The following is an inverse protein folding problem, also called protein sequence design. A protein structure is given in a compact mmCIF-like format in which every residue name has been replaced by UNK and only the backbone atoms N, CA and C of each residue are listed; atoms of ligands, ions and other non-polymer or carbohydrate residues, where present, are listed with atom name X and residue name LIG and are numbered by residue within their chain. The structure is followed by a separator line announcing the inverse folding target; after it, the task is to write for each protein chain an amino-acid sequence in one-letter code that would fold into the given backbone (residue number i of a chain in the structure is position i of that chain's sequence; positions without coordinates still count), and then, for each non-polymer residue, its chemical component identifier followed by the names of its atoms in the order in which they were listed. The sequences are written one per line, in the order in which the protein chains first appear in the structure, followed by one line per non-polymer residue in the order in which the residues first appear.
data_IF_336706776346
#
_entry.id   IF_336706776346
#
_cell.length_a   1.000
_cell.length_b   1.000
_cell.length_c   1.000
_cell.angle_alpha   90.00
_cell.angle_beta   90.00
_cell.angle_gamma   90.00
#
_symmetry.space_group_name_H-M   'P 1'
#
loop_
_entity.id
_entity.type
_entity.pdbx_description
1 polymer ?
#
# COMPACT_ATOMS: atom_id res chain seq x y z
N UNK A 1 12.18 -8.15 -21.49
CA UNK A 1 10.85 -8.86 -21.01
C UNK A 1 9.65 -8.44 -22.19
N UNK A 2 9.30 -7.02 -21.90
CA UNK A 2 8.43 -6.13 -22.78
C UNK A 2 8.55 -6.94 -24.27
N UNK A 3 9.43 -6.34 -24.70
CA UNK A 3 10.22 -6.98 -26.70
C UNK A 3 9.80 -8.48 -26.80
N UNK A 4 9.87 -9.34 -25.90
CA UNK A 4 9.52 -10.77 -26.24
C UNK A 4 7.69 -11.09 -26.09
N UNK A 5 6.90 -10.10 -25.66
CA UNK A 5 5.59 -10.16 -25.52
C UNK A 5 4.50 -11.17 -24.50
N UNK A 6 5.67 -11.03 -23.57
CA UNK A 6 5.60 -11.47 -22.08
C UNK A 6 4.79 -10.68 -21.47
N UNK A 7 3.48 -11.55 -20.86
CA UNK A 7 2.79 -10.82 -19.69
C UNK A 7 3.50 -10.46 -18.65
N UNK A 8 3.65 -9.61 -17.84
CA UNK A 8 4.51 -9.40 -16.86
C UNK A 8 3.78 -8.47 -14.82
N UNK A 9 4.04 -9.55 -14.24
CA UNK A 9 3.76 -9.52 -12.60
C UNK A 9 4.87 -8.74 -11.98
N UNK A 10 5.16 -7.75 -11.67
CA UNK A 10 6.19 -7.49 -11.14
C UNK A 10 5.91 -6.96 -9.59
N UNK A 11 6.52 -7.39 -8.31
CA UNK A 11 6.92 -6.84 -7.37
C UNK A 11 6.79 -5.10 -7.15
N UNK A 12 6.11 -4.75 -6.01
CA UNK A 12 6.24 -3.35 -5.99
C UNK A 12 7.34 -3.22 -5.06
N UNK A 13 7.93 -1.53 -5.47
CA UNK A 13 7.13 -0.55 -6.04
C UNK A 13 7.55 -1.02 -7.25
N UNK A 14 7.01 -0.93 -8.49
CA UNK A 14 7.40 -1.16 -9.68
C UNK A 14 8.34 -0.33 -10.97
N UNK A 15 8.61 0.76 -9.70
CA UNK A 15 9.11 1.68 -10.17
C UNK A 15 9.87 2.85 -9.18
N UNK A 16 11.21 3.28 -8.95
CA UNK A 16 11.39 3.94 -8.08
C UNK A 16 11.76 5.26 -8.14
N UNK A 17 11.54 6.17 -9.93
CA UNK A 17 11.70 7.08 -9.96
C UNK A 17 9.94 7.60 -10.77
N UNK A 18 9.92 8.76 -11.12
CA UNK A 18 8.56 9.12 -12.07
C UNK A 18 9.11 8.77 -13.59
N UNK A 19 10.03 9.03 -14.09
CA UNK A 19 10.59 8.54 -15.33
C UNK A 19 10.28 7.51 -15.62
N UNK A 20 11.27 6.36 -14.76
CA UNK A 20 11.24 4.87 -14.74
C UNK A 20 9.61 4.57 -14.97
N UNK A 21 8.66 5.21 -14.32
CA UNK A 21 7.55 4.51 -14.58
C UNK A 21 6.48 4.48 -15.53
N UNK A 22 6.98 6.53 -16.24
CA UNK A 22 6.40 6.24 -17.34
C UNK A 22 7.18 5.61 -18.53
N UNK A 23 8.43 5.48 -18.44
CA UNK A 23 8.85 4.88 -19.62
C UNK A 23 8.16 2.99 -19.46
N UNK A 24 8.38 2.70 -18.15
CA UNK A 24 7.55 1.13 -17.96
C UNK A 24 6.60 1.09 -18.80
N UNK A 25 5.68 2.27 -18.87
CA UNK A 25 4.14 2.45 -19.05
C UNK A 25 4.09 2.46 -20.49
N UNK A 26 5.32 3.43 -21.06
CA UNK A 26 5.19 3.38 -22.67
C UNK A 26 5.30 2.19 -23.35
N UNK A 27 6.43 1.34 -22.84
CA UNK A 27 7.34 -0.08 -22.99
C UNK A 27 5.90 -0.90 -23.00
N UNK A 28 5.06 -0.95 -22.05
CA UNK A 28 3.54 -1.66 -21.69
C UNK A 28 3.10 -1.68 -23.65
N UNK A 29 2.59 0.13 -23.48
CA UNK A 29 1.54 0.41 -24.74
C UNK A 29 2.54 -0.24 -25.65
N UNK A 30 4.19 0.25 -25.95
CA UNK A 30 4.22 -0.28 -27.30
C UNK A 30 4.38 -1.39 -28.01
N UNK A 31 4.80 -2.17 -26.79
CA UNK A 31 4.86 -3.78 -27.17
C UNK A 31 3.44 -4.41 -26.76
N UNK A 32 2.11 -3.37 -26.59
CA UNK A 32 1.02 -4.42 -26.10
C UNK A 32 0.92 -5.64 -25.01
N UNK A 33 1.79 -5.33 -23.85
CA UNK A 33 2.46 -5.76 -23.55
C UNK A 33 1.51 -5.43 -21.92
N UNK A 34 0.64 -5.79 -21.00
CA UNK A 34 0.33 -6.01 -19.48
C UNK A 34 1.04 -6.27 -18.52
N UNK A 35 1.05 -5.00 -17.95
CA UNK A 35 2.23 -5.04 -16.59
C UNK A 35 1.02 -4.66 -15.35
N UNK A 36 1.10 -5.57 -14.56
CA UNK A 36 0.95 -5.72 -13.15
C UNK A 36 1.69 -5.33 -12.41
N UNK A 37 1.68 -4.31 -10.73
CA UNK A 37 2.47 -3.88 -9.94
C UNK A 37 1.58 -5.10 -8.65
N UNK A 38 2.30 -5.98 -8.22
CA UNK A 38 2.28 -7.09 -7.39
C UNK A 38 1.57 -6.06 -5.60
N UNK A 39 0.81 -5.86 -5.37
CA UNK A 39 0.28 -5.54 -4.50
C UNK A 39 -0.42 -7.04 -3.26
N UNK A 40 0.21 -7.95 -3.00
CA UNK A 40 -0.61 -8.75 -2.54
C UNK A 40 -1.48 -9.38 -1.38
N UNK A 41 -1.14 -8.22 -0.75
CA UNK A 41 -2.46 -8.16 0.65
C UNK A 41 -3.66 -8.12 -0.10
N UNK A 42 -3.98 -7.04 -1.02
CA UNK A 42 -5.19 -6.73 -1.76
C UNK A 42 -6.61 -8.23 -1.95
N UNK A 43 -5.44 -9.34 -1.86
CA UNK A 43 -6.23 -10.79 -2.83
C UNK A 43 -6.48 -11.10 -1.45
N UNK A 44 -6.30 -11.17 0.25
CA UNK A 44 -6.58 -11.64 0.85
C UNK A 44 -8.08 -11.25 1.51
N UNK A 45 -8.60 -12.20 2.07
CA UNK A 45 -9.73 -12.67 2.52
C UNK A 45 -10.47 -11.63 3.60
N UNK A 46 -9.74 -11.29 4.68
CA UNK A 46 -9.72 -10.19 5.24
C UNK A 46 -10.32 -8.93 4.61
N UNK A 47 -9.72 -8.45 3.66
CA UNK A 47 -9.98 -7.22 2.33
C UNK A 47 -11.36 -7.19 2.35
N UNK A 48 -11.27 -8.27 1.70
CA UNK A 48 -12.92 -8.28 1.33
C UNK A 48 -14.21 -8.19 1.97
N UNK A 49 -14.05 -9.01 3.49
CA UNK A 49 -14.75 -9.10 4.32
C UNK A 49 -15.02 -7.53 5.24
N UNK A 50 -13.26 -7.36 5.29
CA UNK A 50 -13.43 -5.59 5.67
C UNK A 50 -14.18 -4.93 4.75
N UNK A 51 -14.45 -5.11 3.67
CA UNK A 51 -15.07 -3.66 2.99
C UNK A 51 -16.59 -4.28 2.70
N UNK A 52 -17.32 -5.27 3.20
CA UNK A 52 -18.46 -5.86 2.82
C UNK A 52 -18.83 -5.19 4.25
N UNK A 53 -18.36 -5.21 5.33
CA UNK A 53 -18.77 -4.76 6.63
C UNK A 53 -18.79 -3.49 6.77
N UNK A 54 -18.16 -3.03 5.81
CA UNK A 54 -18.68 -1.37 5.84
C UNK A 54 -19.40 -0.64 4.94
N UNK A 55 -19.73 -1.88 3.92
CA UNK A 55 -20.39 -1.33 3.09
C UNK A 55 -21.92 -1.35 3.59
N UNK A 56 -21.81 -2.71 4.45
CA UNK A 56 -23.62 -2.96 5.44
C UNK A 56 -23.57 -1.66 6.50
N UNK A 57 -22.30 -0.93 6.51
CA UNK A 57 -22.78 -0.36 7.53
C UNK A 57 -22.16 -0.42 9.00
N UNK A 58 -21.69 -1.33 9.51
CA UNK A 58 -21.41 -1.96 10.88
C UNK A 58 -20.51 -0.96 11.56
N UNK A 59 -20.17 0.01 10.58
CA UNK A 59 -19.04 1.37 11.89
C UNK A 59 -19.84 2.43 11.29
N UNK A 60 -21.05 2.52 10.63
CA UNK A 60 -21.56 3.65 10.20
C UNK A 60 -20.79 4.73 8.71
N UNK A 61 -20.54 5.83 9.23
CA UNK A 61 -20.19 6.77 8.24
C UNK A 61 -18.59 6.87 8.66
N UNK A 62 -18.29 6.61 7.32
CA UNK A 62 -16.42 6.90 7.52
C UNK A 62 -15.66 7.87 8.19
N UNK A 63 -14.99 8.11 8.71
CA UNK A 63 -14.15 9.60 9.21
C UNK A 63 -12.83 9.21 9.14
N UNK A 64 -11.97 8.77 9.32
CA UNK A 64 -10.91 8.28 9.53
C UNK A 64 -10.81 6.82 8.61
N UNK A 65 -9.41 6.72 7.64
CA UNK A 65 -8.25 5.52 7.61
C UNK A 65 -7.29 6.01 8.09
N UNK A 66 -6.93 4.45 9.18
CA UNK A 66 -5.35 4.61 9.28
C UNK A 66 -4.38 3.88 9.07
N UNK A 67 -3.47 3.64 8.86
CA UNK A 67 -2.83 3.10 8.18
C UNK A 67 -1.25 2.85 9.01
N UNK A 68 -0.75 1.68 9.51
CA UNK A 68 1.02 1.49 9.92
C UNK A 68 1.39 0.70 9.28
N UNK A 69 2.48 0.50 8.50
CA UNK A 69 3.41 -0.83 8.12
C UNK A 69 4.98 -0.25 8.93
N UNK A 70 5.75 -0.88 10.03
CA UNK A 70 6.60 -0.45 10.48
C UNK A 70 7.32 -2.08 10.91
N UNK A 71 8.76 -2.00 11.16
CA UNK A 71 9.51 -2.93 11.48
C UNK A 71 10.83 -2.65 12.34
N UNK A 72 10.90 -4.06 12.97
CA UNK A 72 12.99 -4.10 13.66
C UNK A 72 13.38 -3.49 12.64
N UNK A 73 14.94 -3.00 13.04
CA UNK A 73 15.87 -3.24 11.82
C UNK A 73 15.91 -4.03 10.89
N UNK A 74 16.61 -3.85 10.12
CA UNK A 74 17.19 -4.62 9.03
C UNK A 74 18.58 -4.84 9.08
N UNK A 75 19.47 -5.94 8.42
CA UNK A 75 20.84 -5.79 8.51
C UNK A 75 21.32 -4.64 7.69
N UNK A 76 22.36 -3.81 8.18
CA UNK A 76 23.12 -2.74 7.49
C UNK A 76 23.41 -2.99 5.51
N UNK A 77 23.25 -4.32 5.82
CA UNK A 77 23.69 -4.48 4.19
C UNK A 77 22.44 -4.33 3.33
N UNK A 78 21.22 -4.32 3.82
CA UNK A 78 20.01 -4.52 3.32
C UNK A 78 19.83 -3.84 1.87
N UNK A 79 19.23 -3.17 0.94
CA UNK A 79 19.02 -2.56 -0.33
C UNK A 79 18.22 -1.77 0.41
N UNK A 80 16.95 -1.83 1.15
CA UNK A 80 16.31 -0.85 1.70
C UNK A 80 16.89 0.55 2.01
N UNK A 81 17.89 0.48 3.03
CA UNK A 81 19.18 1.56 3.22
C UNK A 81 19.71 1.94 2.42
N UNK A 82 19.70 1.69 0.94
CA UNK A 82 20.34 2.14 -0.45
C UNK A 82 19.83 3.06 -1.20
N UNK A 83 20.08 4.31 -1.62
CA UNK A 83 19.30 4.88 -2.52
C UNK A 83 19.48 4.62 -3.64
N UNK A 84 20.36 4.22 -4.27
CA UNK A 84 21.29 3.34 -5.51
C UNK A 84 20.26 2.54 -5.85
N UNK A 85 19.69 1.59 -4.70
CA UNK A 85 18.75 0.56 -5.15
C UNK A 85 17.27 0.59 -4.76
N UNK A 86 16.67 2.31 -4.84
CA UNK A 86 15.72 2.56 -4.59
C UNK A 86 14.84 2.22 -3.13
N UNK A 87 16.21 2.42 -2.39
CA UNK A 87 15.35 2.37 -0.71
C UNK A 87 14.93 3.05 -0.17
N UNK A 88 14.62 3.11 1.05
CA UNK A 88 13.93 4.18 1.95
C UNK A 88 12.46 3.33 2.08
N UNK A 89 11.91 4.35 3.58
CA UNK A 89 10.54 3.45 3.98
C UNK A 89 9.68 3.79 3.33
N UNK A 90 9.45 5.47 2.10
CA UNK A 90 8.61 5.36 1.40
C UNK A 90 8.14 4.56 0.08
N UNK A 91 9.40 4.16 -0.55
CA UNK A 91 9.42 3.32 -1.55
C UNK A 91 8.90 1.35 -1.39
N UNK A 92 9.43 1.06 -0.05
CA UNK A 92 9.26 -0.28 0.39
C UNK A 92 7.68 -0.21 1.53
N UNK A 93 7.53 0.19 2.69
CA UNK A 93 6.30 -0.04 3.57
C UNK A 93 5.27 0.65 3.36
N UNK A 94 5.84 2.38 3.05
CA UNK A 94 4.67 3.11 2.47
C UNK A 94 4.03 3.06 1.74
N UNK A 95 4.06 2.61 0.35
CA UNK A 95 3.79 1.73 -1.20
C UNK A 95 2.25 1.44 -0.66
N UNK A 96 2.71 0.19 0.84
CA UNK A 96 1.31 -0.44 1.08
C UNK A 96 0.27 0.01 1.50
N UNK A 97 0.24 1.17 2.17
CA UNK A 97 -0.26 2.26 2.91
C UNK A 97 -1.16 3.04 1.80
N UNK A 98 -0.21 3.57 1.27
CA UNK A 98 -0.70 4.47 0.02
C UNK A 98 -1.68 3.86 -0.76
N UNK A 99 -1.04 2.76 -1.51
CA UNK A 99 -1.76 2.45 -2.30
C UNK A 99 -3.04 1.75 -1.66
N UNK A 100 -3.59 1.21 -0.19
CA UNK A 100 -4.29 0.55 -0.01
C UNK A 100 -5.39 1.81 0.53
N UNK A 101 -4.81 2.99 0.73
CA UNK A 101 -5.88 3.98 1.27
C UNK A 101 -6.98 4.09 -0.38
N UNK A 102 -6.33 4.83 -0.91
CA UNK A 102 -6.17 4.88 -2.60
C UNK A 102 -7.50 3.62 -2.74
N UNK A 103 -7.00 2.52 -2.69
CA UNK A 103 -8.42 1.71 -3.04
C UNK A 103 -9.48 1.47 -2.09
N UNK A 104 -9.13 2.27 -0.76
CA UNK A 104 -10.29 2.32 0.19
C UNK A 104 -11.64 3.32 -0.13
N UNK A 105 -11.08 4.76 -0.58
CA UNK A 105 -11.77 5.73 -1.00
C UNK A 105 -11.96 5.44 -2.68
N UNK A 106 -11.46 4.52 -3.23
CA UNK A 106 -11.50 4.33 -4.57
C UNK A 106 -11.28 5.91 -5.21
N UNK A 107 -10.35 6.80 -5.17
CA UNK A 107 -10.38 7.91 -5.10
C UNK A 107 -8.39 8.33 -4.95
N UNK A 108 -7.84 9.63 -5.73
CA UNK A 108 -6.57 9.95 -5.63
C UNK A 108 -6.69 10.73 -4.73
N UNK A 109 -5.89 11.21 -4.03
CA UNK A 109 -5.45 12.40 -3.15
C UNK A 109 -5.30 13.68 -3.95
N UNK A 110 -6.18 14.88 -3.40
CA UNK A 110 -6.42 16.14 -3.45
C UNK A 110 -5.34 16.74 -3.13
N UNK A 111 -4.48 16.65 -1.88
CA UNK A 111 -3.97 17.03 -1.18
C UNK A 111 -2.87 15.90 -0.57
N UNK A 112 -1.22 16.24 -0.20
CA UNK A 112 -0.48 15.22 0.57
C UNK A 112 0.19 15.89 1.23
N UNK A 113 0.12 15.71 2.35
CA UNK A 113 1.20 16.09 3.73
C UNK A 113 2.18 15.20 4.21
N UNK A 114 3.36 15.46 4.56
CA UNK A 114 4.26 14.53 5.05
C UNK A 114 5.55 15.17 5.56
N UNK A 115 5.95 14.13 6.76
CA UNK A 115 7.04 14.87 7.62
C UNK A 115 7.71 13.09 7.35
N UNK A 116 9.16 13.37 6.49
CA UNK A 116 10.15 12.04 6.42
C UNK A 116 11.07 12.18 7.20
N UNK A 117 11.77 11.62 7.56
CA UNK A 117 12.70 11.52 8.47
C UNK A 117 13.88 10.58 8.45
N UNK A 118 15.19 10.50 8.88
CA UNK A 118 16.48 9.73 8.45
C UNK A 118 16.90 9.24 10.21
N UNK A 119 17.57 8.45 9.90
CA UNK A 119 18.12 7.74 11.24
C UNK A 119 19.37 8.58 10.48
N UNK A 120 20.41 8.60 11.96
CA UNK A 120 22.10 8.93 11.76
C UNK A 120 22.44 8.16 10.67
N UNK A 121 23.65 8.29 9.79
CA UNK A 121 23.76 7.53 8.63
C UNK A 121 23.27 7.18 7.59
N UNK A 122 22.16 7.38 7.64
CA UNK A 122 21.51 6.83 6.36
C UNK A 122 20.61 7.89 5.31
N UNK A 123 21.09 7.32 3.93
CA UNK A 123 20.80 8.38 3.10
C UNK A 123 19.36 8.09 2.32
N UNK A 124 18.93 7.62 2.99
CA UNK A 124 17.64 7.28 2.77
C UNK A 124 16.55 7.83 3.93
N UNK A 125 15.07 8.25 3.70
CA UNK A 125 14.42 8.17 4.90
C UNK A 125 13.92 6.85 5.44
N UNK A 126 13.84 6.48 6.73
CA UNK A 126 14.01 5.53 7.39
C UNK A 126 12.25 5.75 7.84
N UNK A 127 11.61 6.84 8.07
CA UNK A 127 10.28 6.82 8.71
C UNK A 127 9.81 8.08 7.81
N UNK A 128 8.29 7.79 7.91
CA UNK A 128 7.24 8.65 7.29
C UNK A 128 5.58 8.67 8.03
N UNK A 129 5.41 9.99 8.27
CA UNK A 129 4.57 10.32 8.84
C UNK A 129 3.92 11.06 7.54
N UNK A 130 2.44 10.59 7.23
CA UNK A 130 1.73 10.44 5.91
C UNK A 130 0.17 11.59 6.29
N UNK A 131 -0.10 12.03 5.46
CA UNK A 131 -2.02 12.85 5.75
C UNK A 131 -2.19 13.22 4.24
N UNK A 132 -3.56 12.16 3.78
CA UNK A 132 -3.64 12.10 2.33
C UNK A 132 -5.00 12.64 2.21
N UNK A 133 -5.44 14.14 2.33
CA UNK A 133 -7.06 14.65 2.12
C UNK A 133 -7.34 13.98 0.59
N UNK A 134 -8.65 13.25 0.28
CA UNK A 134 -9.64 12.74 -0.70
C UNK A 134 -10.57 13.88 -0.84
N UNK A 135 -10.55 15.01 -0.49
CA UNK A 135 -11.36 15.90 -0.45
C UNK A 135 -12.99 15.38 0.22
N UNK A 136 -14.17 15.96 0.35
CA UNK A 136 -15.14 16.31 1.14
C UNK A 136 -15.33 15.58 2.71
N UNK A 137 -13.94 15.54 3.10
CA UNK A 137 -13.65 14.94 4.64
C UNK A 137 -13.32 13.57 4.73
N UNK A 138 -12.84 12.74 3.19
CA UNK A 138 -12.04 12.22 3.39
C UNK A 138 -10.54 11.90 3.79
N UNK A 139 -10.48 11.31 4.72
CA UNK A 139 -9.00 11.85 5.23
C UNK A 139 -8.28 10.10 5.34
N UNK A 140 -6.86 9.96 4.96
CA UNK A 140 -6.01 8.62 5.30
C UNK A 140 -4.58 9.25 6.27
N UNK A 141 -4.48 8.92 7.34
CA UNK A 141 -3.02 9.19 8.48
C UNK A 141 -2.41 7.86 8.38
N UNK A 142 -0.86 8.07 7.43
CA UNK A 142 -0.34 7.09 7.22
C UNK A 142 1.26 6.67 8.22
N UNK A 143 1.76 5.87 8.76
CA UNK A 143 2.34 5.76 9.26
C UNK A 143 3.70 4.60 9.11
N UNK A 144 4.70 4.89 9.01
CA UNK A 144 5.69 3.85 8.23
C UNK A 144 6.89 4.24 8.86
N UNK A 145 7.64 2.99 9.17
CA UNK A 145 9.10 3.35 9.69
C UNK A 145 9.55 1.94 9.40
N UNK A 146 11.22 1.55 9.50
CA UNK A 146 12.01 0.70 9.74
C UNK A 146 12.99 1.02 11.17
N UNK A 147 13.61 0.49 11.85
CA UNK A 147 13.80 0.81 13.62
C UNK A 147 12.38 0.65 14.42
N UNK A 148 11.25 -0.03 14.49
CA UNK A 148 10.27 0.05 14.98
C UNK A 148 9.37 -1.17 15.57
N UNK A 149 9.16 -1.52 16.40
CA UNK A 149 8.59 -2.39 16.71
C UNK A 149 7.29 -2.81 15.34
N UNK A 150 7.28 -4.26 15.39
CA UNK A 150 6.41 -4.68 13.91
C UNK A 150 5.03 -3.96 14.35
N UNK A 151 4.08 -3.87 13.12
CA UNK A 151 2.96 -2.87 13.23
C UNK A 151 2.88 -3.30 11.29
N UNK A 152 1.36 -3.85 11.26
CA UNK A 152 1.22 -4.07 10.01
C UNK A 152 -0.50 -3.57 10.22
N UNK A 153 -0.90 -2.56 10.17
CA UNK A 153 -2.39 -2.23 10.73
C UNK A 153 -2.91 -1.24 9.91
N UNK A 154 -4.34 -1.78 9.75
CA UNK A 154 -5.48 -1.16 9.35
C UNK A 154 -6.40 -0.69 10.37
N UNK A 155 -6.96 0.76 10.94
CA UNK A 155 -7.97 1.42 11.31
C UNK A 155 -8.49 1.22 10.57
N UNK A 156 -10.14 1.37 10.64
CA UNK A 156 -11.25 2.11 9.53
C UNK A 156 -12.08 2.68 11.07
N UNK A 157 -12.06 4.29 11.01
CA UNK A 157 -12.76 4.83 12.13
C UNK A 157 -14.14 5.09 11.73
N UNK A 158 -15.21 5.00 12.27
CA UNK A 158 -16.63 5.61 11.91
C UNK A 158 -17.42 6.25 12.81
N UNK A 159 -18.57 6.33 12.13
CA UNK A 159 -19.40 7.58 13.20
C UNK A 159 -20.01 6.85 14.43
N UNK A 160 -19.92 5.16 14.20
CA UNK A 160 -20.76 4.32 15.24
C UNK A 160 -19.81 2.86 15.91
N UNK A 161 -18.62 3.03 15.36
CA UNK A 161 -17.71 2.29 15.78
C UNK A 161 -16.33 2.03 15.03
N UNK A 162 -15.67 1.16 14.98
CA UNK A 162 -14.02 0.95 14.90
C UNK A 162 -13.82 -0.28 14.22
N UNK A 163 -13.20 -0.43 12.98
CA UNK A 163 -13.00 -1.89 12.76
C UNK A 163 -11.20 -2.06 12.52
N UNK A 164 -10.89 -2.68 12.83
CA UNK A 164 -9.23 -2.83 12.48
C UNK A 164 -9.11 -4.80 12.24
N UNK A 165 -7.57 -4.52 11.40
CA UNK A 165 -6.85 -5.23 11.20
C UNK A 165 -5.52 -5.65 11.47
N UNK A 166 -5.10 -6.28 12.44
CA UNK A 166 -3.70 -6.27 12.98
C UNK A 166 -2.75 -6.45 12.38
N UNK A 167 -3.02 -7.39 11.50
CA UNK A 167 -2.00 -7.95 10.16
C UNK A 167 -2.87 -7.41 8.52
N UNK A 168 -2.61 -6.49 8.48
CA UNK A 168 -3.21 -5.53 7.00
C UNK A 168 -2.35 -6.47 5.75
N UNK A 169 -1.15 -5.99 5.78
CA UNK A 169 -0.53 -5.99 4.62
C UNK A 169 0.30 -7.72 4.32
N UNK A 170 0.89 -7.88 5.44
CA UNK A 170 2.06 -8.80 5.08
C UNK A 170 1.98 -10.14 5.75
N UNK A 171 1.38 -11.48 5.51
CA UNK A 171 0.85 -12.37 6.27
C UNK A 171 1.60 -13.50 5.65
N UNK A 172 1.71 -14.32 6.29
CA UNK A 172 2.27 -15.83 6.05
C UNK A 172 0.72 -16.74 5.42
N UNK A 173 1.24 -17.73 4.83
CA UNK A 173 -0.20 -18.11 3.83
C UNK A 173 -1.08 -18.94 4.62
N UNK A 174 -0.73 -19.61 6.03
CA UNK A 174 -0.71 -20.09 7.14
C UNK A 174 -1.41 -19.56 8.10
N UNK A 175 -1.33 -17.97 8.07
CA UNK A 175 -1.76 -17.24 9.29
C UNK A 175 -3.13 -16.92 9.11
N UNK A 176 -4.21 -17.49 10.30
CA UNK A 176 -5.65 -16.89 10.18
C UNK A 176 -5.19 -15.93 10.70
N UNK A 177 -5.84 -14.07 10.34
CA UNK A 177 -5.87 -12.99 10.12
C UNK A 177 -7.25 -13.00 11.50
N UNK A 178 -7.62 -12.08 11.69
CA UNK A 178 -8.23 -11.25 12.88
C UNK A 178 -8.81 -10.17 12.19
N UNK A 179 -10.10 -9.96 11.80
CA UNK A 179 -10.64 -8.46 12.27
C UNK A 179 -11.89 -8.41 13.12
N UNK A 180 -11.20 -7.35 13.38
CA UNK A 180 -12.02 -6.58 14.89
C UNK A 180 -12.82 -5.69 14.93
N UNK A 181 -14.53 -5.69 15.07
CA UNK A 181 -15.41 -4.72 15.35
C UNK A 181 -15.18 -4.28 16.36
N UNK A 182 -15.32 -2.78 16.87
CA UNK A 182 -15.29 -2.33 18.35
C UNK A 182 -16.91 -1.20 18.16
N UNK A 183 -17.75 -1.64 18.60
CA UNK A 183 -18.84 -0.68 19.00
C UNK A 183 -19.52 0.12 20.30
N UNK A 184 -20.35 0.78 20.76
CA UNK A 184 -21.07 0.91 22.35
C UNK A 184 -21.87 -0.45 22.32
N UNK A 185 -21.85 -1.28 21.78
CA UNK A 185 -22.55 -2.53 22.30
C UNK A 185 -21.36 -3.63 22.37
N UNK A 186 -19.98 -3.20 22.31
CA UNK A 186 -18.74 -3.89 22.67
C UNK A 186 -18.11 -4.44 21.16
N UNK A 187 -16.73 -5.40 21.49
CA UNK A 187 -16.66 -5.60 20.88
C UNK A 187 -16.16 -7.24 20.33
N UNK A 188 -16.48 -7.33 18.77
CA UNK A 188 -16.46 -9.04 18.07
C UNK A 188 -15.30 -9.20 17.32
N UNK A 189 -14.85 -9.66 17.62
CA UNK A 189 -13.31 -10.55 16.66
C UNK A 189 -14.13 -11.54 15.13
N UNK A 190 -13.66 -11.50 14.34
CA UNK A 190 -13.92 -12.03 13.04
C UNK A 190 -12.42 -12.81 12.98
N UNK A 191 -12.28 -14.55 12.66
CA UNK A 191 -11.53 -14.65 12.68
C UNK A 191 -11.45 -15.47 11.19
N UNK A 192 -10.81 -15.07 10.44
CA UNK A 192 -10.79 -15.73 8.92
C UNK A 192 -9.97 -17.13 8.79
N UNK A 193 -9.95 -17.75 7.73
CA UNK A 193 -9.37 -19.06 7.79
C UNK A 193 -7.65 -18.23 7.18
N UNK A 194 -6.84 -19.25 6.80
CA UNK A 194 -5.73 -18.55 6.26
C UNK A 194 -5.37 -18.56 4.61
N UNK A 195 -5.18 -18.08 4.20
CA UNK A 195 -5.04 -17.26 2.84
C UNK A 195 -3.56 -17.28 2.22
N UNK A 196 -3.69 -17.65 1.35
CA UNK A 196 -2.44 -17.76 0.60
C UNK A 196 -2.82 -16.34 -0.37
N UNK A 197 -2.46 -15.04 0.34
CA UNK A 197 -2.66 -14.08 -0.73
C UNK A 197 -1.97 -13.65 -2.08
N UNK A 198 -0.44 -14.40 -2.10
CA UNK A 198 0.18 -14.86 -3.49
C UNK A 198 -0.32 -15.31 -4.48
N UNK A 199 -0.89 -16.25 -3.86
CA UNK A 199 -1.77 -17.60 -4.89
C UNK A 199 -2.60 -16.98 -5.64
N UNK A 200 -3.58 -16.14 -4.72
CA UNK A 200 -5.02 -15.71 -5.43
C UNK A 200 -4.39 -14.15 -5.93
N UNK A 201 -3.12 -13.48 -5.95
CA UNK A 201 -3.14 -12.40 -6.80
C UNK A 201 -2.43 -13.11 -8.37
N UNK A 202 -1.99 -14.25 -8.33
CA UNK A 202 -1.52 -14.60 -9.45
C UNK A 202 -2.74 -15.70 -10.35
N UNK A 203 -3.62 -15.68 -9.34
CA UNK A 203 -5.19 -16.25 -9.81
C UNK A 203 -5.61 -15.15 -10.77
N UNK A 204 -5.84 -13.80 -10.19
CA UNK A 204 -6.36 -12.93 -10.41
C UNK A 204 -5.79 -12.23 -12.01
N UNK A 205 -3.91 -12.61 -11.56
CA UNK A 205 -3.50 -11.35 -12.69
C UNK A 205 -3.44 -12.33 -14.19
N UNK A 206 -3.72 -13.80 -13.83
CA UNK A 206 -3.54 -14.69 -14.93
C UNK A 206 -5.60 -14.65 -15.71
N UNK A 207 -6.32 -14.52 -14.78
CA UNK A 207 -7.75 -14.17 -15.14
C UNK A 207 -7.89 -13.49 -15.85
N UNK A 208 -7.21 -12.17 -15.55
CA UNK A 208 -7.32 -10.30 -16.40
C UNK A 208 -6.18 -9.70 -17.19
N UNK A 209 -5.22 -10.52 -17.45
CA UNK A 209 -4.28 -9.94 -18.01
C UNK A 209 -4.50 -9.53 -19.53
N UNK A 210 -5.87 -10.40 -20.39
CA UNK A 210 -6.29 -9.86 -21.70
C UNK A 210 -6.74 -8.69 -21.53
N UNK A 211 -7.66 -8.22 -20.30
CA UNK A 211 -8.47 -6.99 -20.54
C UNK A 211 -8.31 -6.05 -19.79
N UNK A 212 -7.41 -5.91 -18.32
CA UNK A 212 -7.08 -5.28 -17.71
C UNK A 212 -5.47 -4.01 -17.38
N UNK A 213 -4.62 -4.48 -18.97
CA UNK A 213 -3.64 -4.15 -19.24
C UNK A 213 -3.80 -2.37 -19.19
N UNK A 214 -4.71 -1.81 -19.78
CA UNK A 214 -4.96 0.11 -19.48
C UNK A 214 -5.09 0.25 -18.01
N UNK A 215 -6.11 -0.28 -17.26
CA UNK A 215 -6.25 -0.25 -15.78
C UNK A 215 -5.18 -0.25 -15.29
N UNK A 216 -4.33 -1.31 -15.40
CA UNK A 216 -3.05 -1.32 -14.48
C UNK A 216 -2.34 -0.71 -14.38
N UNK A 217 -2.38 0.14 -16.31
CA UNK A 217 -0.99 0.91 -16.41
C UNK A 217 -1.30 2.34 -15.48
N UNK A 218 -2.70 2.59 -15.59
CA UNK A 218 -3.21 3.75 -14.92
C UNK A 218 -2.79 3.51 -13.43
N UNK A 219 -3.43 2.03 -12.87
CA UNK A 219 -3.40 2.37 -11.29
C UNK A 219 -1.52 2.69 -10.95
N UNK A 220 -0.44 1.62 -11.66
CA UNK A 220 0.89 1.74 -11.04
C UNK A 220 1.63 3.37 -11.68
N UNK A 221 0.87 4.12 -12.59
CA UNK A 221 1.48 5.10 -12.55
C UNK A 221 0.86 6.52 -11.95
N UNK A 222 -0.73 6.10 -11.03
CA UNK A 222 -1.30 7.31 -10.12
C UNK A 222 -0.58 6.75 -8.94
N UNK A 223 -0.14 5.24 -8.67
CA UNK A 223 0.47 4.80 -7.52
C UNK A 223 2.12 5.83 -7.17
N UNK A 224 2.75 5.57 -8.31
CA UNK A 224 4.11 6.26 -8.19
C UNK A 224 4.13 7.45 -8.10
N UNK A 225 3.50 8.29 -8.78
CA UNK A 225 2.51 9.48 -8.88
C UNK A 225 3.02 10.16 -7.03
N UNK A 226 2.09 9.83 -6.12
CA UNK A 226 1.43 10.07 -5.26
C UNK A 226 2.43 9.40 -4.12
N UNK A 227 4.14 8.64 -4.47
CA UNK A 227 4.54 8.40 -3.79
C UNK A 227 5.80 9.15 -4.48
N UNK A 228 6.17 10.16 -5.58
CA UNK A 228 7.06 10.54 -5.32
C UNK A 228 6.83 11.67 -5.05
N UNK A 229 5.22 12.37 -5.38
CA UNK A 229 4.90 13.19 -4.14
C UNK A 229 5.22 13.40 -2.57
N UNK A 230 5.22 12.69 -1.93
CA UNK A 230 5.48 12.10 -0.67
C UNK A 230 6.91 12.28 -0.59
N UNK A 231 8.23 11.72 -1.61
CA UNK A 231 9.59 11.85 -1.86
C UNK A 231 10.03 13.38 -1.55
N UNK A 232 8.89 14.03 -2.57
CA UNK A 232 9.46 15.59 -2.55
C UNK A 232 9.06 16.33 -1.46
N UNK A 233 8.63 16.19 -0.02
CA UNK A 233 8.69 16.78 1.57
C UNK A 233 10.13 16.02 1.90
N UNK A 234 10.99 15.15 1.43
CA UNK A 234 12.62 15.28 2.19
C UNK A 234 13.25 16.29 2.00
N UNK A 235 13.32 16.50 3.09
CA UNK A 235 13.91 18.25 3.20
C UNK A 235 15.78 17.24 3.93
N UNK A 236 15.98 16.30 3.84
CA UNK A 236 17.13 15.77 4.28
C UNK A 236 18.78 16.91 3.46
N UNK A 237 18.55 17.25 2.13
CA UNK A 237 19.42 17.69 1.41
C UNK A 237 19.00 19.53 1.83
N UNK A 238 18.70 19.68 2.36
CA UNK A 238 18.46 20.79 2.68
C UNK A 238 18.85 21.66 3.89
N UNK A 239 19.56 20.87 4.74
CA UNK A 239 20.22 21.04 6.03
C UNK A 239 21.67 20.71 6.18
#
# INVERSE_FOLDING_TARGET
VAPYGKNILCEKPLAGTREDAVRIAELGKQYNVPIFEGFMYQFHTQHKLKNQMIADGAIGDVQLFQGWFGFPPLQETDFRYKKSLGGGAVLDACAYLVHSARHFYDAEPEHIYAVLSHEEGREVETHATILLDFGQGRVANLVTGFNNKYKSQQVIWGSKGLLSLERAYALPPDFQSTLTIETQEGKQDYTMPACNHFEEEMRYFVANYATHAEAWRTEFLNQNAVLMKIKEFDNSEKR
#
